data_IF_474385266098
#
_entry.id   IF_474385266098
#
_cell.length_a   1.000
_cell.length_b   1.000
_cell.length_c   1.000
_cell.angle_alpha   90.00
_cell.angle_beta   90.00
_cell.angle_gamma   90.00
#
_symmetry.space_group_name_H-M   'P 1'
#
loop_
_entity.id
_entity.type
_entity.pdbx_description
1 polymer ?
#
# COMPACT_ATOMS: atom_id res chain seq x y z
N UNK A 1 10.45 11.42 28.88
CA UNK A 1 9.93 10.73 28.03
C UNK A 1 9.95 9.25 27.62
N UNK A 2 10.80 8.09 28.41
CA UNK A 2 11.37 7.06 27.76
C UNK A 2 10.40 6.10 27.90
N UNK A 3 9.04 6.20 28.30
CA UNK A 3 8.30 5.08 28.71
C UNK A 3 7.31 4.64 27.73
N UNK A 4 7.65 4.93 26.57
CA UNK A 4 6.68 4.69 25.35
C UNK A 4 7.25 3.72 24.07
N UNK A 5 8.41 3.29 24.82
CA UNK A 5 9.11 2.27 23.54
C UNK A 5 8.45 0.95 23.66
N UNK A 6 8.59 0.64 22.62
CA UNK A 6 8.08 -0.92 22.69
C UNK A 6 9.42 -2.10 22.16
N UNK A 7 9.67 -2.60 23.04
CA UNK A 7 11.40 -4.18 23.05
C UNK A 7 10.72 -4.97 22.54
N UNK A 8 11.03 -5.80 21.35
CA UNK A 8 11.47 -7.04 20.99
C UNK A 8 12.66 -7.82 21.31
N UNK A 9 12.75 -8.78 22.13
CA UNK A 9 13.34 -9.45 22.13
C UNK A 9 13.35 -11.41 21.68
N UNK A 10 14.40 -11.82 20.73
CA UNK A 10 14.14 -13.56 20.75
C UNK A 10 14.99 -13.80 21.91
N UNK A 11 14.35 -15.08 22.36
CA UNK A 11 14.12 -15.94 23.38
C UNK A 11 14.10 -17.60 22.77
N UNK A 12 14.91 -18.34 23.46
CA UNK A 12 14.99 -19.32 23.16
C UNK A 12 14.10 -20.44 23.89
N UNK A 13 12.66 -21.05 23.18
CA UNK A 13 11.82 -21.78 23.82
C UNK A 13 12.06 -23.25 24.33
N UNK A 14 12.78 -23.15 24.36
CA UNK A 14 13.90 -24.44 25.27
C UNK A 14 14.22 -24.53 26.22
N UNK A 15 14.40 -22.46 27.10
CA UNK A 15 15.21 -22.39 28.18
C UNK A 15 13.57 -22.23 28.86
N UNK A 16 12.77 -21.93 28.73
CA UNK A 16 11.02 -21.26 29.51
C UNK A 16 10.30 -22.77 29.60
N UNK A 17 10.57 -24.05 29.10
CA UNK A 17 9.75 -25.04 28.81
C UNK A 17 10.09 -26.03 29.22
N UNK A 18 11.79 -26.71 29.70
CA UNK A 18 11.68 -27.82 29.83
C UNK A 18 11.58 -29.20 28.74
N UNK A 19 10.89 -28.59 27.45
CA UNK A 19 10.15 -29.30 26.37
C UNK A 19 11.38 -29.79 25.75
N UNK A 20 11.33 -30.81 25.76
CA UNK A 20 12.44 -31.45 24.15
C UNK A 20 11.81 -30.84 23.16
N UNK A 21 12.76 -30.48 22.29
CA UNK A 21 12.59 -29.70 20.75
C UNK A 21 12.42 -31.19 19.96
N UNK A 22 10.89 -31.13 19.51
CA UNK A 22 10.26 -32.40 19.01
C UNK A 22 10.83 -31.97 17.56
N UNK A 23 12.17 -32.52 17.26
CA UNK A 23 12.17 -32.80 15.97
C UNK A 23 12.24 -34.20 15.73
N UNK A 24 10.76 -33.96 15.01
CA UNK A 24 10.34 -35.24 14.25
C UNK A 24 10.73 -35.61 13.75
N UNK A 25 10.99 -36.79 14.35
CA UNK A 25 12.16 -37.88 13.23
C UNK A 25 11.80 -38.18 11.97
N UNK A 26 10.51 -37.74 11.24
CA UNK A 26 10.29 -38.02 9.57
C UNK A 26 11.03 -36.89 9.03
N UNK A 27 11.81 -37.52 8.20
CA UNK A 27 13.13 -36.86 7.26
C UNK A 27 12.31 -35.53 6.31
N UNK A 28 10.99 -35.60 6.27
CA UNK A 28 10.27 -34.08 5.49
C UNK A 28 9.35 -33.56 6.09
N UNK A 29 9.56 -33.17 7.16
CA UNK A 29 8.97 -32.07 8.29
C UNK A 29 9.35 -31.45 9.24
N UNK A 30 11.05 -30.97 9.04
CA UNK A 30 11.97 -30.09 10.15
C UNK A 30 10.45 -28.72 10.20
N UNK A 31 10.26 -28.69 11.47
CA UNK A 31 9.44 -26.92 11.44
C UNK A 31 10.71 -26.21 12.91
N UNK A 32 10.70 -25.32 12.62
CA UNK A 32 11.54 -24.68 13.64
C UNK A 32 10.70 -23.16 14.04
N UNK A 33 10.35 -23.39 15.24
CA UNK A 33 9.93 -21.71 15.86
C UNK A 33 11.16 -21.10 16.29
N UNK A 34 10.67 -19.61 15.75
CA UNK A 34 11.56 -18.63 16.81
C UNK A 34 10.53 -17.80 17.45
N UNK A 35 10.95 -17.62 18.41
CA UNK A 35 9.78 -16.62 19.98
C UNK A 35 10.56 -15.39 20.13
N UNK A 36 9.59 -14.48 20.45
CA UNK A 36 9.82 -13.20 20.95
C UNK A 36 9.54 -13.27 22.41
N UNK A 37 9.77 -12.34 22.77
CA UNK A 37 9.33 -11.49 23.44
C UNK A 37 8.91 -9.97 23.09
N UNK A 38 7.65 -9.57 23.24
CA UNK A 38 7.86 -7.77 22.96
C UNK A 38 7.20 -7.04 24.32
N UNK A 39 7.80 -6.12 25.00
CA UNK A 39 7.05 -5.74 25.91
C UNK A 39 7.39 -4.37 26.30
N UNK A 40 6.51 -3.69 26.95
CA UNK A 40 6.68 -2.33 27.23
C UNK A 40 6.73 -1.73 28.44
N UNK A 41 7.83 -1.12 29.18
CA UNK A 41 7.62 -0.73 30.53
C UNK A 41 6.41 -0.19 31.51
N UNK A 42 5.54 0.49 30.71
CA UNK A 42 4.28 0.87 30.99
C UNK A 42 3.38 1.01 29.85
N UNK A 43 2.09 0.77 30.25
CA UNK A 43 0.82 0.91 28.89
C UNK A 43 0.63 -0.14 28.40
N UNK A 44 -0.35 -0.97 27.70
CA UNK A 44 -0.97 -1.51 26.86
C UNK A 44 -0.18 -1.95 25.81
N UNK A 45 0.09 -3.19 25.12
CA UNK A 45 0.54 -3.08 23.93
C UNK A 45 -0.64 -3.86 23.41
N UNK A 46 -1.09 -3.30 22.36
CA UNK A 46 -2.32 -4.06 20.94
C UNK A 46 -1.31 -4.94 20.53
N UNK A 47 -1.62 -6.36 20.69
CA UNK A 47 -1.31 -7.48 19.70
C UNK A 47 -1.05 -7.20 17.95
N UNK A 48 -2.21 -6.74 17.78
CA UNK A 48 -2.58 -6.84 16.23
C UNK A 48 -1.84 -5.83 15.40
N UNK A 49 -2.25 -4.86 16.94
CA UNK A 49 -1.30 -3.47 15.94
C UNK A 49 -0.19 -2.85 15.91
N UNK A 50 0.54 -3.29 17.24
CA UNK A 50 1.99 -2.76 17.67
C UNK A 50 2.86 -4.38 17.53
N UNK A 51 2.58 -5.18 18.41
CA UNK A 51 3.09 -6.45 18.27
C UNK A 51 3.44 -7.44 17.18
N UNK A 52 2.43 -7.60 16.04
CA UNK A 52 2.30 -8.17 14.88
C UNK A 52 3.04 -8.03 13.92
N UNK A 53 2.99 -6.36 13.75
CA UNK A 53 3.92 -5.72 12.85
C UNK A 53 5.20 -5.97 12.78
N UNK A 54 5.89 -5.89 14.22
CA UNK A 54 7.05 -6.48 14.38
C UNK A 54 7.55 -7.56 13.83
N UNK A 55 6.55 -8.16 14.49
CA UNK A 55 7.27 -10.16 14.30
C UNK A 55 6.95 -10.72 12.19
N UNK A 56 5.74 -10.11 12.27
CA UNK A 56 5.88 -10.25 10.75
C UNK A 56 6.72 -9.57 10.07
N UNK A 57 7.35 -8.35 10.41
CA UNK A 57 8.84 -7.64 9.76
C UNK A 57 10.11 -8.66 9.97
N UNK A 58 10.06 -8.94 11.02
CA UNK A 58 10.82 -9.94 11.29
C UNK A 58 11.37 -11.18 10.31
N UNK A 59 9.86 -11.79 9.74
CA UNK A 59 9.68 -12.95 9.04
C UNK A 59 10.13 -12.81 7.59
N UNK A 60 9.63 -11.22 7.46
CA UNK A 60 9.99 -10.83 5.61
C UNK A 60 11.54 -10.65 6.21
N UNK A 61 12.33 -9.97 7.10
CA UNK A 61 13.73 -9.88 6.52
C UNK A 61 14.57 -11.41 7.30
N UNK A 62 13.90 -12.01 7.34
CA UNK A 62 14.47 -13.59 7.59
C UNK A 62 13.63 -15.13 7.11
N UNK A 63 13.27 -14.51 5.29
CA UNK A 63 12.56 -15.37 5.05
C UNK A 63 12.35 -16.83 4.74
N UNK A 64 14.18 -17.14 4.87
CA UNK A 64 14.69 -18.22 4.96
C UNK A 64 15.39 -18.57 6.51
N UNK A 65 15.20 -19.62 7.41
CA UNK A 65 16.42 -19.76 8.27
C UNK A 65 16.48 -21.64 7.83
N UNK A 66 17.76 -22.46 8.25
CA UNK A 66 18.08 -23.41 7.82
C UNK A 66 17.52 -24.16 6.61
N UNK A 67 17.53 -23.48 5.66
CA UNK A 67 16.87 -24.03 4.57
C UNK A 67 15.49 -24.31 4.49
N UNK A 68 14.67 -23.97 5.35
CA UNK A 68 12.66 -23.22 5.97
C UNK A 68 12.61 -22.33 5.50
N UNK A 69 11.16 -22.14 5.01
CA UNK A 69 10.94 -20.81 4.94
C UNK A 69 9.71 -20.72 5.84
N UNK A 70 9.43 -19.64 6.45
CA UNK A 70 8.66 -19.19 7.04
C UNK A 70 7.24 -19.48 6.82
N UNK A 71 6.38 -20.24 7.91
CA UNK A 71 5.44 -20.81 7.15
C UNK A 71 3.80 -19.71 7.92
N UNK A 72 3.82 -18.93 9.49
CA UNK A 72 3.24 -18.83 9.76
C UNK A 72 3.73 -17.62 10.88
N UNK A 73 2.93 -16.76 11.28
CA UNK A 73 3.63 -15.59 12.57
C UNK A 73 2.48 -15.54 13.13
N UNK A 74 2.76 -15.42 14.58
CA UNK A 74 1.12 -15.94 15.75
C UNK A 74 2.31 -14.46 16.86
N UNK A 75 0.90 -14.16 17.21
CA UNK A 75 1.11 -12.94 17.98
C UNK A 75 0.10 -13.10 19.41
N UNK A 76 0.74 -13.23 20.71
CA UNK A 76 -0.40 -13.69 21.85
C UNK A 76 -0.07 -12.86 23.28
N UNK A 77 -1.42 -12.57 23.79
CA UNK A 77 -0.91 -11.41 24.91
C UNK A 77 -0.64 -12.53 26.05
N UNK A 78 0.15 -12.31 26.90
CA UNK A 78 0.54 -13.12 28.06
C UNK A 78 -0.53 -12.52 29.42
N UNK A 79 -1.10 -13.87 29.63
CA UNK A 79 -2.18 -13.83 30.97
C UNK A 79 -1.40 -13.45 32.28
N UNK A 80 -2.29 -12.29 32.79
CA UNK A 80 -1.30 -11.52 33.89
C UNK A 80 -0.38 -10.82 33.74
N UNK A 81 -0.15 -10.60 32.34
CA UNK A 81 0.81 -9.11 32.51
C UNK A 81 0.40 -7.50 32.26
N UNK A 82 -1.06 -7.84 32.49
CA UNK A 82 -2.08 -6.64 32.75
C UNK A 82 -1.32 -6.09 30.59
N UNK A 83 -1.41 -6.95 30.08
CA UNK A 83 -1.03 -6.36 28.64
C UNK A 83 -0.09 -5.74 28.41
N UNK A 84 1.16 -6.30 29.24
CA UNK A 84 2.34 -5.07 29.10
C UNK A 84 3.19 -6.05 27.75
N UNK A 85 3.32 -7.44 28.32
CA UNK A 85 3.84 -8.35 27.31
C UNK A 85 3.02 -9.36 26.96
N UNK A 86 3.47 -9.49 25.56
CA UNK A 86 3.50 -9.89 24.87
C UNK A 86 4.13 -11.35 23.91
N UNK A 87 4.06 -12.80 23.73
CA UNK A 87 5.04 -13.21 22.92
C UNK A 87 4.39 -13.44 21.13
N UNK A 88 5.58 -13.35 20.50
CA UNK A 88 5.23 -14.02 19.05
C UNK A 88 5.86 -14.82 18.85
N UNK A 89 5.49 -15.70 17.70
CA UNK A 89 6.66 -16.89 17.38
C UNK A 89 5.83 -16.49 15.44
N UNK A 90 7.44 -17.09 15.00
CA UNK A 90 7.87 -17.24 13.45
C UNK A 90 7.90 -18.74 13.45
N UNK A 91 7.00 -19.54 12.67
CA UNK A 91 7.09 -21.14 12.53
C UNK A 91 7.65 -20.81 11.22
N UNK A 92 9.28 -21.91 10.72
CA UNK A 92 9.49 -22.50 9.90
C UNK A 92 8.93 -23.48 9.54
N UNK A 93 9.19 -24.37 8.51
CA UNK A 93 8.91 -25.32 7.88
C UNK A 93 9.62 -25.81 6.76
N UNK A 94 10.42 -26.61 6.67
CA UNK A 94 10.95 -27.55 5.54
C UNK A 94 10.16 -28.29 4.69
N UNK A 95 9.88 -28.17 3.77
CA UNK A 95 9.82 -29.20 2.61
C UNK A 95 10.77 -29.41 1.61
N UNK A 96 11.31 -30.47 2.33
CA UNK A 96 12.80 -31.14 1.43
C UNK A 96 12.39 -31.31 -0.21
N UNK A 97 13.40 -30.90 -0.54
CA UNK A 97 13.83 -31.09 -1.86
C UNK A 97 13.07 -31.43 -3.12
N UNK A 98 11.97 -30.76 -3.03
CA UNK A 98 11.03 -30.82 -4.08
C UNK A 98 10.90 -29.37 -4.55
N UNK A 99 10.86 -29.66 -5.61
CA UNK A 99 10.62 -28.75 -7.12
C UNK A 99 10.81 -27.36 -6.95
N UNK A 100 11.35 -26.23 -6.86
CA UNK A 100 11.39 -24.57 -7.15
C UNK A 100 9.57 -24.63 -7.15
N UNK A 101 9.13 -24.45 -6.07
CA UNK A 101 7.37 -24.01 -5.70
C UNK A 101 7.37 -22.60 -6.62
N UNK A 102 6.25 -22.87 -8.13
CA UNK A 102 6.40 -21.73 -8.80
C UNK A 102 5.53 -20.46 -7.61
N UNK A 103 4.84 -21.08 -6.72
CA UNK A 103 4.24 -20.18 -5.65
C UNK A 103 4.69 -19.33 -5.28
N UNK A 104 6.06 -19.55 -4.84
CA UNK A 104 6.78 -18.31 -3.83
C UNK A 104 7.19 -17.27 -5.05
N UNK A 105 6.74 -17.18 -6.04
CA UNK A 105 7.30 -16.24 -7.08
C UNK A 105 6.26 -15.19 -7.12
N UNK A 106 6.43 -13.85 -6.78
CA UNK A 106 5.06 -13.09 -7.02
C UNK A 106 4.69 -12.70 -8.44
N UNK A 107 3.39 -12.74 -8.97
CA UNK A 107 2.92 -12.84 -10.16
C UNK A 107 2.99 -11.56 -10.24
N UNK A 108 3.31 -10.60 -10.99
CA UNK A 108 3.16 -9.06 -11.27
C UNK A 108 2.39 -8.75 -12.68
N UNK A 109 1.58 -7.33 -12.55
CA UNK A 109 0.73 -7.14 -12.89
C UNK A 109 1.19 -5.06 -13.00
N UNK A 110 0.98 -5.12 -14.40
CA UNK A 110 0.38 -3.42 -14.33
C UNK A 110 0.28 -3.45 -15.40
N UNK A 111 -0.79 -1.82 -15.53
CA UNK A 111 -1.47 -1.14 -16.36
C UNK A 111 -1.38 0.21 -16.73
N UNK A 112 -1.06 0.86 -17.68
CA UNK A 112 -0.98 2.11 -17.82
C UNK A 112 -2.57 2.27 -18.38
N UNK A 113 -3.16 1.55 -18.71
CA UNK A 113 -4.40 2.06 -19.13
C UNK A 113 -5.62 2.77 -18.32
N UNK A 114 -5.79 4.32 -19.44
CA UNK A 114 -6.43 5.66 -18.20
C UNK A 114 -7.71 5.33 -17.85
N UNK A 115 -8.12 5.89 -16.68
CA UNK A 115 -9.39 6.18 -16.41
C UNK A 115 -9.97 7.75 -17.09
N UNK A 116 -10.88 8.02 -16.73
CA UNK A 116 -11.33 9.23 -17.46
C UNK A 116 -11.30 10.54 -16.76
N UNK A 117 -10.87 11.51 -16.60
CA UNK A 117 -10.78 12.89 -16.01
C UNK A 117 -11.58 13.97 -17.11
N UNK A 118 -12.30 14.58 -16.11
CA UNK A 118 -13.01 16.27 -16.52
C UNK A 118 -12.25 17.39 -16.58
N UNK A 119 -12.00 17.79 -17.40
CA UNK A 119 -10.93 19.05 -17.45
C UNK A 119 -11.84 19.93 -18.09
N UNK A 120 -11.98 21.07 -17.90
CA UNK A 120 -12.79 22.56 -17.85
C UNK A 120 -12.06 23.78 -18.70
N UNK A 121 -10.62 23.13 -18.50
CA UNK A 121 -9.57 24.17 -19.32
C UNK A 121 -9.01 23.17 -20.31
N UNK A 122 -8.81 24.27 -21.35
CA UNK A 122 -7.70 23.46 -22.52
C UNK A 122 -5.76 23.95 -22.03
N UNK A 123 -5.71 23.39 -22.70
CA UNK A 123 -3.88 23.64 -22.72
C UNK A 123 -3.57 24.83 -23.53
N UNK A 124 -4.19 24.68 -24.87
CA UNK A 124 -3.80 25.94 -25.86
C UNK A 124 -5.38 26.53 -26.47
N UNK A 125 -5.55 27.23 -26.83
CA UNK A 125 -6.60 28.22 -27.38
C UNK A 125 -6.14 27.48 -28.79
N UNK A 126 -7.02 27.21 -29.86
CA UNK A 126 -7.00 27.59 -31.18
C UNK A 126 -7.78 28.16 -31.78
N UNK A 127 -7.34 29.00 -33.45
CA UNK A 127 -8.40 30.10 -33.68
C UNK A 127 -9.78 29.73 -33.87
N UNK A 128 -10.65 30.44 -34.01
CA UNK A 128 -12.65 29.85 -34.39
C UNK A 128 -12.61 30.99 -35.07
N UNK A 129 -14.14 30.65 -35.75
CA UNK A 129 -14.84 31.20 -36.34
C UNK A 129 -16.39 32.18 -35.81
N UNK A 130 -16.41 33.52 -36.00
CA UNK A 130 -16.54 34.81 -35.15
C UNK A 130 -18.12 34.54 -36.07
N UNK A 131 -18.83 34.15 -35.13
CA UNK A 131 -20.80 34.86 -35.53
C UNK A 131 -20.50 36.62 -35.13
N UNK A 132 -20.30 37.51 -36.24
CA UNK A 132 -20.93 38.43 -35.71
C UNK A 132 -19.48 39.64 -35.13
N UNK A 133 -18.84 39.29 -35.55
CA UNK A 133 -17.44 40.59 -35.62
C UNK A 133 -16.75 40.27 -34.19
N UNK A 134 -17.39 39.60 -33.34
CA UNK A 134 -16.82 39.65 -31.97
C UNK A 134 -16.15 38.59 -31.80
N UNK A 135 -14.79 38.96 -30.96
CA UNK A 135 -14.05 37.88 -30.46
C UNK A 135 -14.39 37.10 -29.69
N UNK A 136 -14.61 35.57 -29.63
CA UNK A 136 -14.87 34.84 -28.83
C UNK A 136 -13.73 34.38 -28.49
N UNK A 137 -13.48 35.25 -27.27
CA UNK A 137 -12.03 34.81 -26.54
C UNK A 137 -12.88 33.15 -26.06
N UNK A 138 -11.67 32.50 -25.89
CA UNK A 138 -12.28 31.20 -25.10
C UNK A 138 -11.98 31.36 -23.87
N UNK A 139 -12.83 32.45 -22.74
CA UNK A 139 -12.50 32.67 -21.80
C UNK A 139 -11.75 32.49 -20.81
N UNK A 140 -10.25 31.92 -20.59
CA UNK A 140 -9.16 31.88 -20.49
C UNK A 140 -8.76 30.01 -20.55
N UNK A 141 -9.22 29.89 -21.44
CA UNK A 141 -9.42 28.56 -22.16
C UNK A 141 -9.99 27.78 -21.68
N UNK A 142 -10.72 28.09 -21.14
CA UNK A 142 -12.38 27.11 -20.62
C UNK A 142 -13.11 26.68 -21.99
N UNK A 143 -13.43 25.12 -21.76
CA UNK A 143 -13.71 24.60 -22.76
C UNK A 143 -15.38 24.62 -22.89
N UNK A 144 -15.95 24.51 -23.54
CA UNK A 144 -17.56 24.53 -23.32
C UNK A 144 -18.35 25.18 -22.54
N UNK A 145 -17.95 26.83 -22.51
CA UNK A 145 -18.33 27.60 -22.02
C UNK A 145 -19.92 28.45 -21.88
N UNK A 146 -20.92 28.00 -20.55
CA UNK A 146 -22.15 28.94 -20.46
C UNK A 146 -21.98 29.65 -19.31
N UNK A 147 -23.51 30.08 -19.01
CA UNK A 147 -23.89 31.07 -17.97
C UNK A 147 -23.46 30.41 -16.75
N UNK A 148 -23.15 29.54 -16.45
CA UNK A 148 -22.48 28.51 -15.59
C UNK A 148 -21.40 28.58 -15.17
N UNK A 149 -20.56 28.76 -16.02
CA UNK A 149 -19.11 28.51 -16.28
C UNK A 149 -18.56 27.76 -17.13
N UNK A 150 -17.54 27.18 -17.19
CA UNK A 150 -16.99 26.21 -17.99
C UNK A 150 -17.45 24.56 -17.95
N UNK A 151 -18.43 23.94 -18.61
CA UNK A 151 -18.65 22.82 -18.86
C UNK A 151 -17.56 21.72 -18.83
N UNK A 152 -16.67 21.96 -19.59
CA UNK A 152 -15.92 21.03 -19.21
C UNK A 152 -15.82 19.83 -20.83
N UNK A 153 -14.52 18.99 -20.65
CA UNK A 153 -14.75 17.89 -21.47
C UNK A 153 -14.20 16.63 -20.95
N UNK A 154 -15.06 15.29 -20.87
CA UNK A 154 -13.94 14.02 -20.63
C UNK A 154 -12.77 13.85 -21.29
N UNK A 155 -11.90 13.67 -20.55
CA UNK A 155 -10.62 13.35 -21.53
C UNK A 155 -9.95 11.76 -20.85
N UNK A 156 -9.78 10.97 -22.13
CA UNK A 156 -8.66 10.00 -21.09
C UNK A 156 -7.52 10.44 -20.43
N UNK A 157 -6.98 10.14 -19.48
CA UNK A 157 -5.99 10.29 -18.94
C UNK A 157 -4.90 9.15 -18.37
N UNK A 158 -4.05 8.93 -18.63
CA UNK A 158 -3.16 7.96 -18.06
C UNK A 158 -3.46 7.45 -16.63
N UNK A 159 -3.43 6.14 -16.10
CA UNK A 159 -3.57 5.72 -14.73
C UNK A 159 -2.57 4.76 -14.66
N UNK A 160 -1.76 4.47 -13.82
CA UNK A 160 -0.36 3.74 -13.30
C UNK A 160 -1.37 2.34 -12.18
N UNK A 161 -1.72 1.32 -12.69
CA UNK A 161 -1.75 0.21 -12.17
C UNK A 161 -0.89 -0.22 -11.65
N UNK A 162 -0.50 -0.69 -10.60
CA UNK A 162 0.24 -2.03 -10.59
C UNK A 162 -0.42 -2.87 -9.12
N UNK A 163 -0.15 -4.08 -9.50
CA UNK A 163 -0.36 -5.44 -8.40
C UNK A 163 0.66 -6.30 -8.23
N UNK A 164 1.02 -7.01 -7.26
CA UNK A 164 1.39 -8.23 -7.33
C UNK A 164 0.85 -9.53 -6.87
N UNK A 165 0.56 -10.79 -6.84
CA UNK A 165 0.40 -11.67 -6.50
C UNK A 165 0.61 -12.78 -5.61
N UNK A 166 0.73 -13.23 -4.41
CA UNK A 166 1.87 -13.52 -3.42
C UNK A 166 0.80 -14.84 -3.25
N UNK A 167 1.30 -16.23 -3.25
CA UNK A 167 0.26 -17.49 -2.46
C UNK A 167 0.96 -17.80 -1.29
N UNK A 168 0.20 -17.40 -0.11
CA UNK A 168 0.21 -18.06 1.29
C UNK A 168 -0.59 -19.25 1.84
N UNK A 169 0.55 -20.04 2.71
CA UNK A 169 -0.32 -20.99 3.29
C UNK A 169 -1.72 -20.68 4.17
N UNK A 170 -2.59 -21.36 4.52
CA UNK A 170 -3.84 -20.27 5.08
C UNK A 170 -3.39 -20.07 6.59
N UNK A 171 -2.51 -20.97 7.25
CA UNK A 171 -1.49 -20.74 8.93
C UNK A 171 -1.13 -19.00 8.81
N UNK A 172 -0.90 -18.61 7.36
CA UNK A 172 -0.14 -17.39 7.56
C UNK A 172 -1.12 -16.53 7.29
N UNK A 173 -2.72 -16.51 6.89
CA UNK A 173 -3.41 -15.77 6.44
C UNK A 173 -4.49 -15.36 7.79
N UNK A 174 -3.93 -15.22 8.47
CA UNK A 174 -4.52 -14.61 9.90
C UNK A 174 -5.35 -13.26 9.90
N UNK A 175 -6.03 -13.17 11.22
CA UNK A 175 -7.26 -11.68 11.35
C UNK A 175 -6.26 -10.68 11.52
N UNK A 176 -4.90 -10.96 12.55
CA UNK A 176 -4.07 -9.91 12.25
C UNK A 176 -3.05 -9.75 10.95
N UNK A 177 -2.93 -10.48 10.17
CA UNK A 177 -2.54 -10.55 8.78
C UNK A 177 -3.23 -9.70 7.80
N UNK A 178 -4.71 -9.52 7.49
CA UNK A 178 -5.76 -8.98 6.82
C UNK A 178 -5.76 -7.62 7.53
N UNK A 179 -5.94 -7.68 8.80
CA UNK A 179 -6.17 -6.58 9.86
C UNK A 179 -4.65 -5.49 9.22
N UNK A 180 -3.85 -5.95 9.52
CA UNK A 180 -2.89 -4.91 8.94
C UNK A 180 -3.25 -4.32 7.86
N UNK A 181 -2.84 -5.20 6.52
CA UNK A 181 -3.25 -4.38 5.36
C UNK A 181 -4.71 -3.55 5.02
N UNK A 182 -5.48 -3.76 5.66
CA UNK A 182 -6.84 -3.33 5.94
C UNK A 182 -6.97 -1.79 6.33
N UNK A 183 -5.66 -1.66 7.42
CA UNK A 183 -5.27 -0.03 7.98
C UNK A 183 -4.54 0.22 6.96
N UNK A 184 -3.98 -0.41 6.13
CA UNK A 184 -3.27 0.74 5.14
C UNK A 184 -4.17 1.02 4.04
N UNK A 185 -5.07 0.50 3.66
CA UNK A 185 -6.29 0.66 2.32
C UNK A 185 -6.41 2.43 2.29
N UNK A 186 -5.96 2.90 1.34
CA UNK A 186 -6.58 4.48 1.33
C UNK A 186 -5.80 5.25 1.87
N UNK A 187 -4.16 4.67 2.14
CA UNK A 187 -2.89 5.36 2.22
C UNK A 187 -2.04 5.83 1.16
N UNK A 188 -1.15 6.77 0.88
CA UNK A 188 -0.47 6.80 0.17
C UNK A 188 1.13 6.43 0.94
N UNK A 189 2.38 6.46 0.23
CA UNK A 189 3.55 6.10 0.24
C UNK A 189 4.31 7.32 1.42
N UNK A 190 4.54 7.12 2.43
CA UNK A 190 5.22 7.92 2.99
C UNK A 190 6.68 8.27 2.60
N UNK A 191 7.88 7.07 1.88
CA UNK A 191 8.52 7.73 1.14
C UNK A 191 8.53 6.80 0.07
N UNK A 192 10.04 7.24 -0.74
CA UNK A 192 9.78 6.69 -2.14
C UNK A 192 9.82 5.44 -2.06
N UNK A 193 9.01 4.34 -3.51
CA UNK A 193 9.28 3.07 -3.78
C UNK A 193 9.02 2.91 -4.35
N UNK A 194 9.81 1.78 -4.90
CA UNK A 194 10.17 1.63 -6.83
C UNK A 194 10.51 2.77 -7.26
N UNK A 195 9.61 2.51 -8.05
CA UNK A 195 9.77 4.04 -9.20
C UNK A 195 8.71 5.34 -9.03
N UNK A 196 8.10 5.33 -7.95
CA UNK A 196 6.88 5.96 -7.01
C UNK A 196 7.71 6.90 -6.15
N UNK A 197 7.94 8.31 -6.21
CA UNK A 197 7.79 8.79 -5.37
C UNK A 197 7.19 9.40 -3.92
N UNK A 198 7.59 10.10 -2.96
CA UNK A 198 6.57 10.03 -2.12
C UNK A 198 5.21 10.72 -2.45
N UNK A 199 4.04 10.29 -1.58
CA UNK A 199 2.78 10.63 -1.91
C UNK A 199 2.00 10.36 -3.10
N UNK A 200 3.04 9.38 -4.06
CA UNK A 200 2.69 8.99 -5.32
C UNK A 200 2.16 7.49 -5.39
N UNK A 201 2.23 6.62 -4.68
CA UNK A 201 1.68 5.72 -4.65
C UNK A 201 0.13 5.31 -3.81
N UNK A 202 -0.92 4.94 -4.01
CA UNK A 202 -1.62 4.66 -3.61
C UNK A 202 -2.22 3.00 -2.98
N UNK A 203 -1.73 2.60 -1.87
CA UNK A 203 -2.64 1.24 -1.67
C UNK A 203 -4.08 1.51 -1.54
N UNK A 204 -4.48 0.65 -2.73
CA UNK A 204 -6.13 0.67 -2.87
C UNK A 204 -6.69 -1.17 -2.20
N UNK A 205 -5.74 -1.53 -1.20
CA UNK A 205 -6.20 -2.58 -0.35
C UNK A 205 -5.84 -3.98 -0.96
N UNK A 206 -6.24 -5.04 -1.07
CA UNK A 206 -5.84 -6.72 -1.30
C UNK A 206 -7.09 -7.39 -1.33
N UNK A 207 -6.95 -8.23 -2.21
CA UNK A 207 -7.73 -9.02 -2.27
C UNK A 207 -7.29 -10.75 -2.47
N UNK A 208 -8.29 -11.63 -2.03
CA UNK A 208 -7.50 -12.87 -2.42
C UNK A 208 -8.65 -14.27 -2.73
N UNK A 209 -8.34 -15.17 -3.18
CA UNK A 209 -8.74 -16.70 -2.74
C UNK A 209 -8.11 -17.82 -2.81
N UNK A 210 -9.21 -18.72 -2.02
CA UNK A 210 -8.30 -19.57 -1.72
C UNK A 210 -8.71 -21.12 -2.37
N UNK A 211 -7.52 -21.60 -2.40
CA UNK A 211 -7.62 -22.84 -3.52
C UNK A 211 -6.98 -24.44 -2.82
N UNK A 212 -7.47 -25.53 -3.23
CA UNK A 212 -6.93 -26.42 -2.63
C UNK A 212 -5.68 -27.07 -2.98
N UNK A 213 -4.46 -27.41 -3.17
CA UNK A 213 -3.83 -28.60 -3.08
C UNK A 213 -3.08 -29.60 -3.09
N UNK A 214 -3.01 -30.36 -3.31
CA UNK A 214 -2.72 -32.05 -3.01
C UNK A 214 -1.26 -31.82 -2.84
N UNK A 215 -0.55 -32.32 -1.55
CA UNK A 215 0.90 -32.46 -1.28
C UNK A 215 1.29 -33.66 -1.63
N UNK A 216 2.75 -33.89 -1.95
CA UNK A 216 2.97 -34.92 -2.49
C UNK A 216 3.05 -36.14 -1.64
N UNK A 217 2.34 -36.03 -0.27
CA UNK A 217 1.77 -37.10 0.67
C UNK A 217 0.21 -37.38 0.21
N UNK A 218 -0.35 -36.91 -0.81
CA UNK A 218 -1.79 -36.84 -0.94
C UNK A 218 -2.38 -36.53 0.53
N UNK A 219 -2.10 -35.43 1.23
CA UNK A 219 -2.87 -34.46 2.03
C UNK A 219 -3.43 -33.67 1.24
N UNK A 220 -4.28 -32.95 1.57
CA UNK A 220 -4.97 -31.52 1.16
C UNK A 220 -4.77 -29.86 2.24
N UNK A 221 -4.18 -29.62 1.09
CA UNK A 221 -3.38 -28.01 2.04
C UNK A 221 -4.40 -26.70 1.48
N UNK A 222 -4.64 -25.88 1.90
CA UNK A 222 -5.00 -24.50 1.36
C UNK A 222 -4.37 -23.69 1.36
N UNK A 223 -4.30 -22.82 0.14
CA UNK A 223 -3.70 -21.79 0.38
C UNK A 223 -4.94 -21.18 -0.61
N UNK A 224 -3.57 -19.47 -0.37
CA UNK A 224 -4.28 -18.33 -0.57
C UNK A 224 -3.84 -17.51 -1.84
N UNK A 225 -4.26 -17.53 -2.90
CA UNK A 225 -3.45 -16.43 -3.48
C UNK A 225 -4.25 -15.41 -3.38
N UNK A 226 -3.60 -14.17 -2.99
CA UNK A 226 -3.47 -12.95 -2.43
C UNK A 226 -3.27 -11.65 -3.49
N UNK A 227 -3.55 -10.61 -3.79
CA UNK A 227 -3.32 -9.75 -4.84
C UNK A 227 -3.36 -8.56 -4.26
N UNK A 228 -1.78 -7.60 -4.19
CA UNK A 228 -1.96 -6.36 -3.49
C UNK A 228 -1.56 -5.73 -4.94
N UNK A 229 -3.27 -4.90 -4.27
CA UNK A 229 -3.54 -3.61 -5.71
C UNK A 229 -3.08 -2.12 -5.38
N UNK A 230 -2.59 -1.50 -6.15
CA UNK A 230 -1.82 0.03 -5.63
C UNK A 230 -2.48 0.72 -7.61
N UNK A 231 -2.77 2.34 -6.81
CA UNK A 231 -2.58 3.19 -8.18
C UNK A 231 -1.30 3.99 -7.95
N UNK A 232 -0.75 4.25 -8.67
CA UNK A 232 0.26 5.25 -9.65
C UNK A 232 -0.45 6.46 -9.76
N UNK A 233 0.02 7.88 -9.22
CA UNK A 233 -0.45 9.27 -9.81
C UNK A 233 0.54 10.05 -9.68
N UNK A 234 1.73 10.28 -10.44
CA UNK A 234 2.98 10.84 -10.73
C UNK A 234 2.61 12.56 -10.14
N UNK A 235 4.02 12.86 -10.13
CA UNK A 235 3.85 14.59 -9.43
C UNK A 235 3.56 15.74 -10.87
N UNK A 236 2.37 16.54 -10.41
CA UNK A 236 2.40 17.34 -11.86
C UNK A 236 2.41 18.79 -11.18
N UNK A 237 2.16 19.67 -12.60
CA UNK A 237 2.41 20.75 -12.04
C UNK A 237 0.75 21.20 -13.04
N UNK A 238 -0.16 22.42 -12.23
CA UNK A 238 -1.10 22.62 -12.35
C UNK A 238 -1.37 24.05 -12.76
N UNK A 239 -1.29 24.70 -13.89
CA UNK A 239 -1.47 25.82 -14.45
C UNK A 239 -3.15 26.28 -14.20
N UNK A 240 -2.43 27.84 -13.24
CA UNK A 240 -4.09 28.38 -13.36
C UNK A 240 -3.92 29.12 -14.20
N UNK A 241 -5.07 29.84 -15.59
CA UNK A 241 -4.44 31.25 -16.35
C UNK A 241 -4.88 32.40 -15.29
N UNK A 242 -4.09 33.16 -15.57
CA UNK A 242 -4.31 34.23 -15.03
C UNK A 242 -3.73 34.73 -13.64
N UNK A 243 -3.02 33.45 -13.03
CA UNK A 243 -2.41 33.28 -11.72
C UNK A 243 -1.06 34.02 -11.51
N UNK A 244 -0.56 35.20 -11.20
CA UNK A 244 0.50 35.24 -11.01
C UNK A 244 1.72 34.70 -10.06
N UNK A 245 2.36 33.45 -10.28
CA UNK A 245 3.11 33.01 -9.28
C UNK A 245 4.05 31.69 -10.01
N UNK A 246 3.38 31.53 -11.12
CA UNK A 246 4.01 30.27 -12.06
C UNK A 246 2.88 28.92 -11.84
N UNK A 247 2.95 27.90 -12.15
CA UNK A 247 2.63 26.67 -11.86
C UNK A 247 2.29 26.10 -10.62
N UNK A 248 1.75 25.46 -9.85
CA UNK A 248 1.60 24.89 -8.84
C UNK A 248 1.77 23.29 -8.80
N UNK A 249 2.78 23.23 -7.88
CA UNK A 249 3.21 22.13 -7.78
C UNK A 249 2.64 20.87 -7.11
N UNK A 250 2.24 19.71 -7.40
CA UNK A 250 1.52 18.88 -7.03
C UNK A 250 1.97 17.44 -6.77
N UNK A 251 2.26 17.06 -5.11
CA UNK A 251 2.76 15.71 -5.18
C UNK A 251 1.24 14.71 -5.35
N UNK A 252 1.74 13.75 -6.19
CA UNK A 252 1.18 12.58 -6.85
C UNK A 252 -0.87 12.79 -6.43
N UNK A 253 -0.96 11.81 -5.12
CA UNK A 253 -2.27 12.24 -4.51
C UNK A 253 -2.34 13.37 -3.97
N UNK A 254 -2.01 14.47 -3.87
CA UNK A 254 -2.90 15.73 -3.53
C UNK A 254 -3.35 16.55 -3.93
N UNK A 255 -4.68 17.24 -3.06
CA UNK A 255 -5.67 17.85 -4.12
C UNK A 255 -5.57 19.06 -4.29
N UNK A 256 -6.02 20.10 -5.33
CA UNK A 256 -5.74 21.10 -5.47
C UNK A 256 -6.65 21.80 -5.85
N UNK A 257 -7.53 22.72 -4.57
CA UNK A 257 -8.14 23.52 -4.39
C UNK A 257 -7.90 24.67 -5.18
N UNK A 258 -9.03 25.76 -5.88
CA UNK A 258 -9.21 26.76 -6.19
C UNK A 258 -10.44 27.22 -5.93
N UNK A 259 -9.92 28.59 -5.18
CA UNK A 259 -10.81 29.69 -4.96
C UNK A 259 -11.41 30.68 -6.05
N UNK A 260 -12.02 30.75 -6.96
CA UNK A 260 -12.37 31.43 -7.48
C UNK A 260 -13.47 32.83 -7.28
N UNK A 261 -13.21 33.40 -7.53
CA UNK A 261 -13.90 35.34 -7.71
C UNK A 261 -14.90 35.01 -8.97
N UNK A 262 -16.23 35.79 -9.14
CA UNK A 262 -17.02 36.17 -9.64
C UNK A 262 -16.45 37.90 -10.14
N UNK A 263 -15.79 37.67 -11.33
CA UNK A 263 -15.92 39.10 -12.09
C UNK A 263 -17.24 39.77 -13.05
N UNK A 264 -17.63 40.61 -12.50
CA UNK A 264 -18.54 41.58 -13.42
C UNK A 264 -18.01 41.49 -14.82
N UNK A 265 -17.54 41.77 -16.04
CA UNK A 265 -17.43 42.29 -17.34
C UNK A 265 -18.56 42.84 -18.07
N UNK A 266 -18.65 43.85 -18.61
CA UNK A 266 -19.42 44.42 -19.35
C UNK A 266 -20.57 43.77 -19.74
N UNK A 267 -20.36 42.57 -20.34
CA UNK A 267 -21.17 41.77 -20.81
C UNK A 267 -21.47 40.21 -20.60
N UNK A 268 -20.75 39.82 -19.59
CA UNK A 268 -21.09 38.37 -18.94
C UNK A 268 -20.17 38.32 -17.20
N UNK A 269 -20.68 37.56 -16.51
CA UNK A 269 -20.03 37.32 -15.33
C UNK A 269 -18.88 36.07 -15.57
N UNK A 270 -17.38 36.22 -15.17
CA UNK A 270 -16.42 35.01 -15.23
C UNK A 270 -15.76 34.65 -13.98
N UNK A 271 -16.32 33.45 -13.88
CA UNK A 271 -15.32 32.99 -12.43
C UNK A 271 -13.84 32.89 -12.71
N UNK A 272 -13.01 33.94 -11.94
CA UNK A 272 -11.65 33.68 -11.93
C UNK A 272 -11.03 32.89 -10.81
N UNK A 273 -9.85 32.36 -11.21
CA UNK A 273 -9.58 31.91 -9.78
C UNK A 273 -8.41 32.74 -9.38
N UNK A 274 -8.70 32.77 -8.09
CA UNK A 274 -7.78 34.22 -7.18
C UNK A 274 -6.81 33.69 -6.15
N UNK A 275 -7.13 32.45 -5.94
CA UNK A 275 -6.17 31.33 -4.97
C UNK A 275 -6.33 29.87 -5.47
N UNK A 276 -5.07 29.48 -5.40
CA UNK A 276 -5.31 28.19 -5.20
C UNK A 276 -4.23 27.15 -4.59
N UNK A 277 -4.32 26.42 -4.01
CA UNK A 277 -3.31 25.83 -3.04
C UNK A 277 -3.67 24.00 -3.31
N UNK A 278 -2.34 23.66 -3.05
CA UNK A 278 -2.70 22.06 -2.66
C UNK A 278 -2.38 21.37 -1.02
N UNK A 279 -3.43 20.55 -0.88
CA UNK A 279 -3.79 19.64 0.36
C UNK A 279 -3.98 18.58 0.59
N UNK A 280 -2.99 17.76 1.42
CA UNK A 280 -2.82 16.47 1.45
C UNK A 280 -4.16 15.69 1.68
N UNK A 281 -4.70 15.21 1.20
CA UNK A 281 -6.40 14.46 1.52
C UNK A 281 -5.85 12.75 1.97
N UNK A 282 -4.67 12.27 1.68
CA UNK A 282 -4.50 10.74 2.10
C UNK A 282 -3.25 10.81 3.08
N UNK A 283 -4.09 10.14 4.17
CA UNK A 283 -3.23 9.97 4.76
C UNK A 283 -1.86 9.39 4.54
N UNK A 284 -0.43 8.58 5.03
CA UNK A 284 1.08 8.94 4.74
C UNK A 284 1.13 6.98 5.75
N UNK A 285 1.65 6.16 4.96
CA UNK A 285 1.92 4.87 5.28
C UNK A 285 3.21 4.26 5.14
N UNK A 286 4.17 3.62 5.93
CA UNK A 286 5.76 3.22 5.54
C UNK A 286 5.18 1.98 4.65
N UNK A 287 5.39 2.21 3.63
CA UNK A 287 5.23 1.18 2.39
C UNK A 287 6.14 0.12 2.38
N UNK A 288 7.15 0.04 2.95
CA UNK A 288 8.59 -0.53 2.79
C UNK A 288 8.43 -2.41 3.57
N UNK A 289 7.25 -2.62 3.88
CA UNK A 289 6.50 -3.98 4.29
C UNK A 289 6.36 -4.55 2.62
N UNK A 290 5.75 -3.82 1.66
CA UNK A 290 5.22 -4.22 0.20
C UNK A 290 6.58 -4.65 -0.47
N UNK A 291 7.76 -3.61 0.35
CA UNK A 291 9.29 -3.79 -0.87
C UNK A 291 9.50 -5.48 -0.19
N UNK A 292 9.38 -5.83 0.98
CA UNK A 292 9.90 -6.83 1.65
C UNK A 292 8.76 -8.28 1.41
N UNK A 293 7.96 -7.85 0.91
CA UNK A 293 6.70 -9.13 0.51
C UNK A 293 7.51 -9.28 -0.91
N UNK A 294 7.33 -8.28 -2.13
CA UNK A 294 8.32 -8.25 -3.12
C UNK A 294 9.61 -8.79 -3.28
N UNK A 295 10.85 -8.44 -1.96
CA UNK A 295 11.81 -8.90 -2.19
C UNK A 295 11.66 -9.94 -1.56
N UNK A 296 10.56 -10.68 -0.99
CA UNK A 296 10.94 -12.63 -0.76
C UNK A 296 11.59 -13.29 -1.60
N UNK A 297 11.42 -12.83 -2.67
CA UNK A 297 12.00 -13.83 -3.91
C UNK A 297 13.41 -13.27 -4.94
N UNK A 298 13.47 -12.74 -4.76
CA UNK A 298 14.67 -12.32 -6.03
C UNK A 298 16.19 -12.72 -5.01
N UNK A 299 16.16 -12.60 -3.94
CA UNK A 299 17.20 -12.61 -2.84
C UNK A 299 17.11 -14.27 -2.56
N UNK A 300 16.50 -15.10 -3.17
CA UNK A 300 16.98 -16.41 -2.75
C UNK A 300 17.40 -16.91 -4.23
N UNK A 301 17.97 -16.25 -4.77
CA UNK A 301 18.46 -17.31 -6.27
C UNK A 301 20.07 -16.96 -6.01
#
# INVERSE_FOLDING_TARGET
MAGNTIHMEQYDLTASHGGERERSRKPYSQKETVAFKIWRLSGFINPDTEAFPMVFDYALTHPIRHGMWWESVNVKPVEGSAGTLVLGEVIYSGKGNEREDKRKFPRYKFSTKGGTSHITHSMETKGGIHLKDRALANFNRGINVDKNGPQGVDIVTPAWQHSFELDFNQSAVTWNFLSLFARMTGHVNAEPIWMFPKGCLLFCGLDGQSYTETNSRGEKEIWYSINFDFEGMPPSEVNFPGMVGGPLKKDGYDYVWAYNEERASDDCTIFQPVYAYCEKVYPRADFTIFQRLYRRIIESN
#
